data_IF_597401921203
#
_entry.id   IF_597401921203
#
_cell.length_a   1.000
_cell.length_b   1.000
_cell.length_c   1.000
_cell.angle_alpha   90.00
_cell.angle_beta   90.00
_cell.angle_gamma   90.00
#
_symmetry.space_group_name_H-M   'P 1'
#
loop_
_entity.id
_entity.type
_entity.pdbx_description
1 polymer ?
#
# COMPACT_ATOMS: atom_id res chain seq x y z
N UNK A 1 9.68 -15.13 11.87
CA UNK A 1 10.00 -14.18 11.74
C UNK A 1 11.74 -13.71 12.13
N UNK A 2 12.37 -12.98 11.62
CA UNK A 2 14.07 -12.68 11.70
C UNK A 2 14.30 -11.92 12.62
N UNK A 3 15.34 -11.95 13.59
CA UNK A 3 15.82 -10.71 14.20
C UNK A 3 16.98 -10.26 13.34
N UNK A 4 16.48 -8.92 13.40
CA UNK A 4 18.02 -7.50 12.70
C UNK A 4 18.57 -7.08 14.31
N UNK A 5 20.26 -7.54 14.48
CA UNK A 5 20.54 -7.03 15.18
C UNK A 5 21.81 -5.42 14.23
N UNK A 6 21.28 -4.15 14.60
CA UNK A 6 22.16 -3.41 14.25
C UNK A 6 22.65 -2.26 15.06
N UNK A 7 23.66 -1.35 15.26
CA UNK A 7 24.20 -0.48 15.70
C UNK A 7 23.73 0.45 15.41
N UNK A 8 23.33 1.77 16.29
CA UNK A 8 23.07 3.56 15.51
C UNK A 8 23.28 3.99 16.70
N UNK A 9 23.70 5.62 16.64
CA UNK A 9 23.90 6.65 17.01
C UNK A 9 22.38 6.36 18.31
N UNK A 10 23.42 6.80 19.73
CA UNK A 10 22.43 6.75 20.86
C UNK A 10 21.58 8.17 20.25
N UNK A 11 22.08 9.04 19.53
CA UNK A 11 21.17 10.52 19.40
C UNK A 11 19.86 10.08 18.77
N UNK A 12 20.27 8.92 17.68
CA UNK A 12 19.47 8.42 16.84
C UNK A 12 18.31 7.86 17.29
N UNK A 13 18.51 7.10 18.53
CA UNK A 13 18.24 5.53 19.46
C UNK A 13 17.17 6.93 20.19
N UNK A 14 17.43 7.79 20.75
CA UNK A 14 16.67 8.26 21.50
C UNK A 14 15.50 8.95 20.79
N UNK A 15 15.81 9.58 19.49
CA UNK A 15 14.78 10.83 18.53
C UNK A 15 13.54 9.59 18.49
N UNK A 16 14.14 8.08 18.10
CA UNK A 16 13.05 7.18 17.16
C UNK A 16 12.13 6.84 18.78
N UNK A 17 12.76 6.44 20.01
CA UNK A 17 12.20 6.52 21.04
C UNK A 17 11.29 7.26 21.44
N UNK A 18 11.13 8.59 21.37
CA UNK A 18 10.48 9.43 21.50
C UNK A 18 9.20 9.96 21.09
N UNK A 19 9.49 9.56 19.12
CA UNK A 19 8.72 9.25 18.36
C UNK A 19 7.62 8.23 18.29
N UNK A 20 8.44 6.87 18.86
CA UNK A 20 7.38 5.59 19.14
C UNK A 20 6.57 6.22 20.45
N UNK A 21 6.90 6.81 21.40
CA UNK A 21 5.90 6.86 22.08
C UNK A 21 4.69 7.99 21.63
N UNK A 22 5.38 9.23 21.49
CA UNK A 22 4.22 9.77 20.77
C UNK A 22 3.19 9.39 20.11
N UNK A 23 3.28 8.05 19.17
CA UNK A 23 2.87 7.33 17.90
C UNK A 23 1.71 6.22 18.16
N UNK A 24 2.41 5.83 19.49
CA UNK A 24 1.73 4.42 20.40
C UNK A 24 2.35 3.28 20.00
N UNK A 25 3.65 3.81 18.93
CA UNK A 25 4.03 2.31 18.50
C UNK A 25 5.05 1.99 18.98
N UNK A 26 5.49 0.48 18.83
CA UNK A 26 6.95 0.05 19.39
C UNK A 26 8.22 0.18 18.37
N UNK A 27 9.02 0.59 18.99
CA UNK A 27 10.30 0.71 18.51
C UNK A 27 10.88 -0.66 17.58
N UNK A 28 10.52 -1.65 17.49
CA UNK A 28 10.56 -2.88 16.74
C UNK A 28 9.82 -2.43 15.60
N UNK A 29 8.48 -2.21 15.73
CA UNK A 29 7.48 -1.84 14.64
C UNK A 29 7.80 -0.57 14.05
N UNK A 30 8.17 0.58 14.38
CA UNK A 30 8.64 1.60 13.61
C UNK A 30 10.01 1.51 13.11
N UNK A 31 10.84 0.52 13.35
CA UNK A 31 12.05 0.33 12.30
C UNK A 31 11.45 -0.38 11.42
N UNK A 32 10.50 -1.64 11.67
CA UNK A 32 10.44 -3.00 10.71
C UNK A 32 9.25 -1.63 9.67
N UNK A 33 8.22 -1.13 10.06
CA UNK A 33 7.93 -0.29 9.00
C UNK A 33 8.52 1.14 8.00
N UNK A 34 9.43 1.45 8.77
CA UNK A 34 10.77 2.58 7.67
C UNK A 34 11.25 1.55 7.11
N UNK A 35 12.18 0.55 7.77
CA UNK A 35 12.44 -0.17 6.26
C UNK A 35 12.00 -1.27 5.50
N UNK A 36 10.91 -1.24 5.75
CA UNK A 36 9.98 -1.81 4.62
C UNK A 36 9.44 -0.81 3.32
N UNK A 37 9.23 0.83 4.06
CA UNK A 37 9.18 1.51 3.21
C UNK A 37 9.98 2.29 2.65
N UNK A 38 11.50 1.89 3.16
CA UNK A 38 12.94 2.48 2.12
C UNK A 38 13.37 1.50 1.47
N UNK A 39 12.77 -0.43 1.61
CA UNK A 39 13.72 -1.07 0.70
C UNK A 39 11.96 -1.56 -0.57
N UNK A 40 10.98 -1.20 -0.02
CA UNK A 40 9.60 -1.57 -1.26
C UNK A 40 10.28 -0.94 -2.38
N UNK A 41 10.67 0.75 -2.52
CA UNK A 41 10.99 0.99 -4.17
C UNK A 41 12.23 0.60 -4.73
N UNK A 42 12.83 -0.14 -4.02
CA UNK A 42 13.72 -1.16 -4.92
C UNK A 42 13.41 -2.31 -5.47
N UNK A 43 12.51 -2.92 -4.34
CA UNK A 43 11.78 -4.34 -4.88
C UNK A 43 10.99 -4.27 -6.02
N UNK A 44 10.55 -2.77 -6.15
CA UNK A 44 9.45 -2.45 -7.35
C UNK A 44 10.28 -1.39 -8.35
N UNK A 45 11.18 -1.02 -8.03
CA UNK A 45 12.30 -0.52 -9.00
C UNK A 45 12.45 -1.37 -10.72
N UNK A 46 12.45 -2.44 -10.53
CA UNK A 46 12.60 -3.31 -11.68
C UNK A 46 10.81 -3.68 -12.07
N UNK A 47 9.70 -3.45 -11.24
CA UNK A 47 8.28 -3.36 -11.56
C UNK A 47 7.97 -2.64 -12.14
N UNK A 48 8.55 -1.40 -12.05
CA UNK A 48 7.87 -0.11 -12.68
C UNK A 48 8.68 0.64 -14.03
N UNK A 49 10.07 0.73 -13.64
CA UNK A 49 10.46 1.15 -15.07
C UNK A 49 10.56 0.31 -15.99
N UNK A 50 11.10 -1.18 -16.11
CA UNK A 50 11.15 -2.10 -17.00
C UNK A 50 9.48 -2.03 -18.09
N UNK A 51 8.46 -2.27 -17.36
CA UNK A 51 7.41 -2.43 -17.88
C UNK A 51 6.65 -0.26 -18.25
N UNK A 52 7.34 0.17 -17.67
CA UNK A 52 6.71 1.65 -18.23
C UNK A 52 7.72 1.86 -19.85
N UNK A 53 8.78 1.68 -19.86
CA UNK A 53 9.57 1.42 -20.75
C UNK A 53 8.82 0.63 -21.93
N UNK A 54 8.30 -0.02 -21.84
CA UNK A 54 7.03 -0.96 -22.92
C UNK A 54 5.52 -0.57 -22.96
N UNK A 55 5.31 0.66 -22.00
CA UNK A 55 4.00 1.42 -21.96
C UNK A 55 3.77 2.30 -23.21
N UNK A 56 2.74 2.00 -23.98
CA UNK A 56 2.28 2.89 -24.80
C UNK A 56 0.81 3.47 -24.23
N UNK A 57 1.40 5.30 -24.05
CA UNK A 57 0.54 6.36 -23.58
C UNK A 57 -0.90 6.27 -24.45
N UNK A 58 -0.88 6.21 -25.86
CA UNK A 58 -2.15 5.97 -26.84
C UNK A 58 -3.17 4.55 -26.19
N UNK A 59 -2.61 3.47 -26.32
CA UNK A 59 -3.36 2.41 -25.44
C UNK A 59 -3.92 2.53 -23.83
N UNK A 60 -2.91 3.05 -23.27
CA UNK A 60 -3.59 3.13 -22.06
C UNK A 60 -4.10 4.21 -21.82
N UNK A 61 -4.59 5.32 -22.40
CA UNK A 61 -6.00 6.17 -23.07
C UNK A 61 -7.08 5.51 -23.15
N UNK A 62 -6.90 4.46 -24.58
CA UNK A 62 -7.50 3.91 -24.85
C UNK A 62 -8.79 2.86 -24.09
N UNK A 63 -7.47 2.26 -22.84
CA UNK A 63 -8.41 1.79 -21.81
C UNK A 63 -8.82 2.42 -20.97
N UNK A 64 -8.53 3.70 -20.35
CA UNK A 64 -8.48 4.63 -19.60
C UNK A 64 -10.27 4.81 -19.79
N UNK A 65 -10.83 5.51 -21.60
CA UNK A 65 -12.07 5.59 -21.93
C UNK A 65 -13.03 4.49 -21.53
N UNK A 66 -12.80 3.45 -21.32
CA UNK A 66 -13.56 2.47 -20.99
C UNK A 66 -13.63 2.52 -19.64
N UNK A 67 -13.50 3.07 -18.69
CA UNK A 67 -13.97 3.07 -17.33
C UNK A 67 -15.16 4.39 -17.45
N UNK A 68 -16.11 3.40 -16.56
CA UNK A 68 -16.96 4.50 -16.64
C UNK A 68 -16.71 5.78 -15.75
N UNK A 69 -18.01 6.73 -16.03
CA UNK A 69 -17.72 8.03 -15.59
C UNK A 69 -18.77 7.87 -14.53
N UNK A 70 -18.57 6.99 -13.15
CA UNK A 70 -19.73 7.47 -12.54
C UNK A 70 -19.10 8.55 -11.43
N UNK A 71 -20.04 8.53 -10.63
CA UNK A 71 -19.74 9.62 -9.47
C UNK A 71 -18.59 8.83 -7.96
N UNK A 72 -17.74 9.75 -7.97
CA UNK A 72 -16.58 8.66 -6.61
C UNK A 72 -17.25 8.58 -5.41
N UNK A 73 -18.88 8.53 -5.15
CA UNK A 73 -19.36 8.24 -3.96
C UNK A 73 -19.46 6.86 -3.96
N UNK A 74 -20.25 6.57 -5.68
CA UNK A 74 -20.52 5.01 -5.90
C UNK A 74 -19.84 4.28 -6.21
N UNK A 75 -18.31 4.79 -7.05
CA UNK A 75 -16.81 3.72 -6.21
C UNK A 75 -16.59 2.98 -5.55
N UNK A 76 -16.86 3.95 -4.05
CA UNK A 76 -16.76 3.99 -2.69
C UNK A 76 -17.36 2.78 -2.11
N UNK A 77 -18.99 2.92 -2.55
CA UNK A 77 -20.04 2.59 -1.93
C UNK A 77 -19.97 1.05 -2.55
N UNK A 78 -19.92 0.46 -3.38
CA UNK A 78 -19.08 -0.52 -4.55
C UNK A 78 -18.09 -1.49 -3.97
N UNK A 79 -17.08 -0.41 -3.79
CA UNK A 79 -16.07 -0.88 -3.16
C UNK A 79 -16.15 -1.39 -1.75
N UNK A 80 -16.59 -0.25 -0.60
CA UNK A 80 -17.05 -0.81 0.54
C UNK A 80 -18.11 -2.19 0.65
N UNK A 81 -19.00 -2.31 -0.19
CA UNK A 81 -19.90 -3.52 -0.21
C UNK A 81 -19.02 -4.74 -0.51
N UNK A 82 -18.15 -4.70 -2.01
CA UNK A 82 -17.32 -5.53 -1.93
C UNK A 82 -16.63 -6.32 -0.86
N UNK A 83 -15.59 -5.14 -0.15
CA UNK A 83 -15.68 -5.69 1.16
C UNK A 83 -15.97 -6.11 2.30
N UNK A 84 -17.12 -5.79 2.15
CA UNK A 84 -18.02 -6.29 3.63
C UNK A 84 -17.71 -7.72 3.14
N UNK A 85 -18.11 -8.51 2.01
CA UNK A 85 -18.59 -9.72 1.79
C UNK A 85 -17.06 -10.34 1.75
N UNK A 86 -15.93 -10.15 1.43
CA UNK A 86 -14.98 -10.86 2.05
C UNK A 86 -14.17 -10.36 3.23
N UNK A 87 -14.01 -9.51 4.13
CA UNK A 87 -14.12 -9.85 5.51
C UNK A 87 -15.16 -8.88 6.56
N UNK A 88 -16.30 -9.66 7.31
CA UNK A 88 -17.08 -9.34 8.00
C UNK A 88 -17.16 -8.82 9.37
N UNK A 89 -16.16 -8.58 9.39
CA UNK A 89 -15.25 -7.86 10.46
C UNK A 89 -14.25 -6.91 10.47
N UNK A 90 -15.22 -5.61 10.91
CA UNK A 90 -14.37 -4.02 11.04
C UNK A 90 -13.26 -4.00 11.57
N UNK A 91 -12.68 -4.65 12.51
CA UNK A 91 -12.63 -4.49 13.78
C UNK A 91 -10.56 -4.20 13.72
N UNK A 92 -9.83 -4.60 12.22
CA UNK A 92 -8.81 -4.90 12.22
C UNK A 92 -8.27 -3.68 11.02
N UNK A 93 -7.60 -2.49 11.83
CA UNK A 93 -6.69 -1.93 10.94
C UNK A 93 -6.05 -2.36 10.11
N UNK A 94 -6.56 -2.22 9.16
CA UNK A 94 -5.51 -2.08 7.35
C UNK A 94 -4.09 -1.34 7.28
N UNK A 95 -2.85 -2.05 7.29
CA UNK A 95 -1.79 -1.51 7.18
C UNK A 95 -1.80 -0.42 5.96
N UNK A 96 -1.55 0.51 5.84
CA UNK A 96 -1.59 1.22 4.59
C UNK A 96 -1.24 0.62 3.25
N UNK A 97 0.15 -0.23 3.50
CA UNK A 97 0.49 -1.01 2.70
C UNK A 97 -0.29 -2.00 1.89
N UNK A 98 -1.32 -2.84 2.48
CA UNK A 98 -2.10 -4.15 2.05
C UNK A 98 -3.25 -2.95 1.65
N UNK A 99 -3.56 -1.47 1.48
CA UNK A 99 -4.71 -0.71 0.50
C UNK A 99 -4.20 -1.20 -0.63
N UNK A 100 -2.92 -0.96 -0.91
CA UNK A 100 -2.51 -1.19 -2.39
C UNK A 100 -2.78 -2.41 -2.72
N UNK A 101 -2.29 -3.33 -2.18
CA UNK A 101 -2.96 -4.96 -2.42
C UNK A 101 -4.18 -5.36 -2.95
N UNK A 102 -5.14 -4.72 -1.64
CA UNK A 102 -6.53 -4.57 -1.50
C UNK A 102 -7.28 -3.73 -3.22
N UNK A 103 -6.60 -2.57 -3.13
CA UNK A 103 -6.82 -1.98 -4.75
C UNK A 103 -6.76 -2.98 -6.21
N UNK A 104 -4.93 -3.15 -5.92
CA UNK A 104 -4.92 -4.11 -7.21
C UNK A 104 -5.70 -5.44 -7.33
N UNK A 105 -6.52 -6.17 -6.25
CA UNK A 105 -7.21 -7.05 -6.05
C UNK A 105 -8.41 -6.63 -6.98
N UNK A 106 -9.35 -5.81 -6.28
CA UNK A 106 -10.64 -5.13 -6.45
C UNK A 106 -10.52 -4.62 -8.18
N UNK A 107 -9.60 -4.40 -8.18
CA UNK A 107 -9.67 -4.11 -9.90
C UNK A 107 -9.48 -5.39 -10.83
N UNK A 108 -8.48 -6.28 -10.81
CA UNK A 108 -8.48 -7.79 -10.96
C UNK A 108 -9.92 -7.98 -11.34
N UNK A 109 -11.09 -8.35 -10.22
CA UNK A 109 -12.25 -9.03 -9.51
C UNK A 109 -12.95 -8.22 -9.95
N UNK A 110 -13.03 -6.66 -10.27
CA UNK A 110 -14.17 -5.87 -11.08
C UNK A 110 -13.90 -6.80 -13.08
N UNK A 111 -15.51 -7.12 -13.12
CA UNK A 111 -16.05 -7.18 -14.65
C UNK A 111 -14.77 -6.68 -15.14
N UNK A 112 -14.11 -7.63 -16.11
CA UNK A 112 -13.35 -6.86 -17.16
C UNK A 112 -14.52 -6.20 -18.09
N UNK A 113 -13.80 -4.85 -18.50
CA UNK A 113 -14.58 -4.08 -19.68
C UNK A 113 -13.66 -4.34 -21.08
#
# INVERSE_FOLDING_TARGET
MSDLIVKIPDSLYKQVAELGERESISLNQMVAIAFSAQVSPWMTQDYVVEPAKQGNWEQFKQVLSKVPLVPPEEVVVRFLKWRSQIYPSSDQIVPPLQMVVFYKIFLNSAPKI
#
